data_IF_851126081059
#
_entry.id   IF_851126081059
#
_cell.length_a   1.000
_cell.length_b   1.000
_cell.length_c   1.000
_cell.angle_alpha   90.00
_cell.angle_beta   90.00
_cell.angle_gamma   90.00
#
_symmetry.space_group_name_H-M   'P 1'
#
loop_
_entity.id
_entity.type
_entity.pdbx_description
1 polymer ?
#
# COMPACT_ATOMS: atom_id res chain seq x y z
N UNK A 1 -4.00 34.87 -8.25
CA UNK A 1 -3.08 34.13 -8.94
C UNK A 1 -1.94 33.34 -8.30
N UNK A 2 -1.44 33.96 -7.15
CA UNK A 2 0.04 33.65 -7.02
C UNK A 2 0.12 32.32 -5.67
N UNK A 3 -1.30 31.97 -5.20
CA UNK A 3 -1.31 31.07 -3.91
C UNK A 3 -1.23 29.74 -4.79
N UNK A 4 -2.07 29.41 -6.37
CA UNK A 4 -1.56 28.29 -6.87
C UNK A 4 0.10 28.08 -7.58
N UNK A 5 0.72 28.88 -7.75
CA UNK A 5 2.08 29.21 -8.31
C UNK A 5 2.84 28.81 -7.00
N UNK A 6 2.92 29.22 -5.88
CA UNK A 6 4.12 28.76 -4.81
C UNK A 6 3.58 27.37 -4.10
N UNK A 7 2.11 26.88 -4.22
CA UNK A 7 1.83 25.42 -3.64
C UNK A 7 2.50 24.71 -4.78
N UNK A 8 2.38 24.82 -6.50
CA UNK A 8 3.41 24.27 -7.42
C UNK A 8 4.73 24.19 -6.86
N UNK A 9 5.22 25.48 -6.37
CA UNK A 9 6.51 25.75 -6.14
C UNK A 9 7.30 24.51 -5.05
N UNK A 10 6.39 24.92 -3.68
CA UNK A 10 6.25 23.77 -2.81
C UNK A 10 6.28 22.23 -3.17
N UNK A 11 5.38 22.29 -3.98
CA UNK A 11 4.74 20.61 -4.42
C UNK A 11 6.48 20.24 -5.19
N UNK A 12 6.73 20.90 -6.05
CA UNK A 12 7.88 20.30 -6.79
C UNK A 12 9.32 20.53 -5.85
N UNK A 13 9.72 21.82 -4.88
CA UNK A 13 10.42 21.54 -4.09
C UNK A 13 10.36 19.92 -3.58
N UNK A 14 9.51 19.81 -2.89
CA UNK A 14 9.38 18.92 -1.63
C UNK A 14 9.60 17.68 -2.70
N UNK A 15 9.05 17.45 -4.15
CA UNK A 15 9.22 16.03 -4.80
C UNK A 15 10.36 16.44 -4.66
N UNK A 16 11.05 17.58 -5.25
CA UNK A 16 12.57 17.00 -5.99
C UNK A 16 13.53 17.08 -5.00
N UNK A 17 13.12 17.40 -3.76
CA UNK A 17 13.98 16.94 -1.87
C UNK A 17 13.71 15.27 -2.03
N UNK A 18 12.67 14.87 -2.10
CA UNK A 18 12.15 13.36 -2.16
C UNK A 18 12.85 12.75 -3.34
N UNK A 19 12.98 13.12 -4.37
CA UNK A 19 13.65 12.55 -5.50
C UNK A 19 15.40 12.24 -4.98
N UNK A 20 15.65 13.42 -4.14
CA UNK A 20 16.68 13.57 -3.92
C UNK A 20 17.78 12.20 -2.64
N UNK A 21 16.41 12.39 -1.91
CA UNK A 21 16.31 10.97 -0.92
C UNK A 21 16.45 9.83 -1.42
N UNK A 22 15.53 9.31 -2.53
CA UNK A 22 15.92 8.17 -2.82
C UNK A 22 17.19 7.87 -3.58
N UNK A 23 17.71 8.55 -4.36
CA UNK A 23 19.22 8.77 -4.70
C UNK A 23 19.89 8.06 -3.63
N UNK A 24 19.51 9.26 -2.46
CA UNK A 24 20.96 9.14 -1.28
C UNK A 24 20.35 7.88 -0.91
N UNK A 25 19.64 7.41 -0.50
CA UNK A 25 19.03 6.55 0.14
C UNK A 25 19.22 4.92 -0.55
N UNK A 26 19.20 4.72 -1.88
CA UNK A 26 19.80 4.06 -2.43
C UNK A 26 21.02 4.05 -2.86
N UNK A 27 22.14 5.48 -2.40
CA UNK A 27 23.54 4.84 -2.35
C UNK A 27 23.89 4.48 -1.25
N UNK A 28 23.27 4.97 -0.09
CA UNK A 28 23.69 4.26 1.43
C UNK A 28 23.20 3.17 1.26
N UNK A 29 22.32 2.60 1.26
CA UNK A 29 22.00 1.21 0.78
C UNK A 29 22.77 0.07 -0.13
N UNK A 30 23.54 0.79 -1.03
CA UNK A 30 24.74 -0.05 -1.99
C UNK A 30 25.82 0.24 -1.27
N UNK A 31 26.10 0.88 0.15
CA UNK A 31 27.02 1.22 0.75
C UNK A 31 26.97 0.09 2.49
N UNK A 32 25.96 -0.18 2.44
CA UNK A 32 25.52 -0.74 3.95
C UNK A 32 26.53 -2.56 3.73
N UNK A 33 26.51 -3.20 2.67
CA UNK A 33 26.94 -4.45 2.70
C UNK A 33 28.59 -4.05 3.24
N UNK A 34 28.64 -2.73 2.65
CA UNK A 34 30.47 -2.85 2.67
C UNK A 34 30.55 -1.90 4.21
N UNK A 35 29.91 -1.52 5.03
CA UNK A 35 30.00 -0.66 6.48
C UNK A 35 29.16 -1.84 7.19
N UNK A 36 30.01 -1.68 8.47
CA UNK A 36 29.16 -2.27 9.74
C UNK A 36 28.05 -1.96 10.00
N UNK A 37 27.09 -1.54 9.71
CA UNK A 37 26.12 -0.92 9.64
C UNK A 37 24.95 -1.49 8.93
N UNK A 38 23.93 -2.49 10.32
CA UNK A 38 22.81 -3.32 9.62
C UNK A 38 21.50 -2.08 9.27
N UNK A 39 21.38 -2.21 8.37
CA UNK A 39 20.19 -0.91 7.83
C UNK A 39 18.85 -1.43 8.37
N UNK A 40 18.77 -0.68 8.97
CA UNK A 40 17.13 -1.11 10.21
C UNK A 40 16.24 -0.91 9.03
N UNK A 41 14.68 -1.07 9.97
CA UNK A 41 13.54 -1.14 9.21
C UNK A 41 13.51 0.42 8.73
N UNK A 42 14.29 1.70 9.63
CA UNK A 42 13.63 3.32 9.30
C UNK A 42 14.68 3.39 7.99
N UNK A 43 15.78 2.43 7.96
CA UNK A 43 16.59 2.92 6.56
C UNK A 43 15.60 2.37 5.47
N UNK A 44 15.49 1.11 5.57
CA UNK A 44 14.49 0.74 4.71
C UNK A 44 13.46 1.07 3.83
N UNK A 45 11.79 1.48 5.39
CA UNK A 45 11.02 2.70 4.80
C UNK A 45 11.25 3.17 4.15
N UNK A 46 12.36 4.90 4.73
CA UNK A 46 12.61 5.89 4.12
C UNK A 46 12.90 5.58 2.31
N UNK A 47 13.72 4.66 2.20
CA UNK A 47 13.92 4.33 0.67
C UNK A 47 12.88 3.83 -0.12
N UNK A 48 11.61 2.95 0.59
CA UNK A 48 10.84 2.64 -0.17
C UNK A 48 10.07 3.86 -0.37
N UNK A 49 9.54 4.17 0.51
CA UNK A 49 8.56 5.71 0.29
C UNK A 49 9.44 6.91 -0.85
N UNK A 50 10.18 6.97 -0.65
CA UNK A 50 10.90 7.57 -1.71
C UNK A 50 11.12 7.17 -3.01
N UNK A 51 11.16 5.87 -3.05
CA UNK A 51 10.80 5.08 -4.96
C UNK A 51 9.55 5.33 -5.11
N UNK A 52 8.36 4.99 -3.43
CA UNK A 52 7.33 4.93 -4.29
C UNK A 52 7.15 7.11 -5.34
N UNK A 53 7.52 7.69 -4.30
CA UNK A 53 7.33 9.01 -4.82
C UNK A 53 7.98 9.44 -6.14
N UNK A 54 9.47 8.74 -6.31
CA UNK A 54 9.73 8.70 -7.83
C UNK A 54 9.73 7.25 -8.81
N UNK A 55 8.45 7.07 -8.24
CA UNK A 55 7.89 6.15 -9.30
C UNK A 55 8.54 4.73 -9.73
N UNK A 56 9.82 4.31 -8.88
CA UNK A 56 10.59 3.51 -8.90
C UNK A 56 10.10 2.65 -8.37
N UNK A 57 8.68 1.64 -9.25
CA UNK A 57 8.72 0.58 -8.55
C UNK A 57 9.40 -0.47 -8.16
N UNK A 58 10.24 -1.13 -9.62
CA UNK A 58 11.66 -2.20 -9.60
C UNK A 58 12.32 -1.92 -8.75
N UNK A 59 12.66 -0.88 -8.30
CA UNK A 59 14.06 -0.22 -7.05
C UNK A 59 13.34 -1.00 -5.91
N UNK A 60 11.99 -0.10 -5.73
CA UNK A 60 11.43 -0.57 -4.23
C UNK A 60 10.85 -1.80 -4.21
N UNK A 61 10.59 -2.86 -5.31
CA UNK A 61 10.36 -3.91 -5.01
C UNK A 61 12.02 -4.62 -4.53
N UNK A 62 13.21 -4.72 -5.13
CA UNK A 62 14.15 -5.10 -4.58
C UNK A 62 14.66 -4.74 -3.08
N UNK A 63 14.41 -3.38 -3.15
CA UNK A 63 14.59 -3.34 -1.61
C UNK A 63 13.77 -4.02 -0.69
N UNK A 64 12.89 -4.18 -1.02
CA UNK A 64 11.80 -4.75 -0.41
C UNK A 64 12.47 -6.58 -0.14
N UNK A 65 12.92 -6.96 -1.11
CA UNK A 65 13.65 -8.33 -0.71
C UNK A 65 14.99 -8.15 -0.31
N UNK A 66 15.73 -7.36 -0.79
CA UNK A 66 16.90 -7.03 0.11
C UNK A 66 16.79 -7.23 1.76
N UNK A 67 15.78 -6.26 1.77
CA UNK A 67 15.28 -6.43 3.40
C UNK A 67 15.21 -7.90 3.78
N UNK A 68 14.69 -8.97 3.47
CA UNK A 68 14.32 -10.08 3.73
C UNK A 68 15.57 -10.96 3.81
N UNK A 69 16.60 -10.80 2.65
CA UNK A 69 17.75 -11.30 2.69
C UNK A 69 19.15 -10.71 3.29
N UNK A 70 18.91 -9.48 3.67
CA UNK A 70 19.78 -9.07 5.13
C UNK A 70 18.82 -9.31 6.55
N UNK A 71 18.13 -10.19 6.47
CA UNK A 71 17.29 -11.23 7.81
C UNK A 71 16.78 -9.87 8.71
N UNK A 72 16.19 -8.79 8.20
CA UNK A 72 15.55 -7.41 8.83
C UNK A 72 14.14 -7.86 8.61
N UNK A 73 13.06 -7.73 9.75
CA UNK A 73 11.37 -8.10 9.30
C UNK A 73 10.95 -6.37 8.83
N UNK A 74 10.25 -7.28 8.04
CA UNK A 74 9.19 -5.76 7.15
C UNK A 74 8.56 -5.85 8.31
N UNK A 75 7.76 -5.05 8.61
CA UNK A 75 6.56 -4.28 9.14
C UNK A 75 5.79 -3.61 8.28
N UNK A 76 4.37 -3.46 9.02
CA UNK A 76 3.34 -2.84 8.59
C UNK A 76 3.66 -1.70 7.71
N UNK A 77 4.80 -0.92 8.00
CA UNK A 77 4.85 0.56 7.57
C UNK A 77 6.32 0.21 6.07
N UNK A 78 6.72 -0.45 6.17
CA UNK A 78 7.73 -1.23 4.92
C UNK A 78 6.42 -1.89 3.54
N UNK A 79 5.69 -2.41 4.20
CA UNK A 79 4.54 -3.09 3.36
C UNK A 79 3.93 -2.09 2.74
N UNK A 80 3.62 -1.19 3.51
CA UNK A 80 2.99 0.36 2.72
C UNK A 80 3.54 0.84 2.08
N UNK A 81 4.54 1.15 2.60
CA UNK A 81 5.83 1.79 1.14
C UNK A 81 5.69 1.01 -0.16
N UNK A 82 5.84 -0.12 -0.18
CA UNK A 82 6.50 -1.30 -0.89
C UNK A 82 4.91 -1.41 -1.88
N UNK A 83 3.88 -1.09 -1.28
CA UNK A 83 2.46 -1.62 -1.50
C UNK A 83 2.05 -0.66 -2.55
N UNK A 84 2.20 1.11 -2.11
CA UNK A 84 2.30 2.11 -2.68
C UNK A 84 3.32 2.08 -4.22
N UNK A 85 4.38 1.88 -3.85
CA UNK A 85 5.05 2.14 -4.86
C UNK A 85 4.64 0.72 -6.40
N UNK A 86 4.22 -0.35 -5.30
CA UNK A 86 4.16 -1.19 -6.55
C UNK A 86 2.41 -0.87 -7.40
N UNK A 87 1.33 -0.41 -6.68
CA UNK A 87 0.17 -0.20 -6.79
C UNK A 87 -0.18 1.02 -8.05
N UNK A 88 1.09 1.59 -7.84
CA UNK A 88 1.38 2.75 -9.12
C UNK A 88 1.67 2.13 -10.58
N UNK A 89 2.24 1.11 -10.45
CA UNK A 89 2.67 0.22 -11.69
C UNK A 89 1.84 -0.94 -12.37
N UNK A 90 1.73 -1.62 -11.29
CA UNK A 90 0.96 -2.97 -11.51
C UNK A 90 0.14 -3.48 -10.06
N UNK A 91 -0.97 -3.40 -10.40
CA UNK A 91 -1.68 -3.94 -9.35
C UNK A 91 -2.00 -5.63 -8.98
N UNK A 92 -0.96 -6.07 -10.08
CA UNK A 92 -0.47 -7.43 -9.44
C UNK A 92 0.36 -7.59 -8.73
N UNK A 93 1.53 -6.87 -8.67
CA UNK A 93 2.74 -6.50 -7.56
C UNK A 93 1.68 -6.47 -6.29
N UNK A 94 0.58 -5.30 -6.03
CA UNK A 94 0.24 -4.64 -5.03
C UNK A 94 -0.42 -6.18 -4.41
N UNK A 95 -1.13 -6.77 -5.27
CA UNK A 95 -2.06 -8.39 -4.40
C UNK A 95 -0.72 -9.32 -3.58
N UNK A 96 0.25 -9.44 -5.05
CA UNK A 96 1.53 -10.36 -4.28
C UNK A 96 1.89 -9.89 -3.26
N UNK A 97 1.80 -8.08 -3.10
CA UNK A 97 2.52 -7.64 -1.39
C UNK A 97 1.74 -8.08 -0.44
N UNK A 98 0.09 -8.21 -0.66
CA UNK A 98 -0.76 -8.03 0.15
C UNK A 98 -0.65 -10.07 1.01
N UNK A 99 -0.40 -10.71 -0.23
CA UNK A 99 -0.84 -12.09 0.09
C UNK A 99 1.01 -12.72 0.69
N UNK A 100 2.27 -11.75 0.60
CA UNK A 100 3.08 -11.66 1.48
C UNK A 100 2.88 -11.75 3.19
N UNK A 101 2.38 -10.01 3.42
CA UNK A 101 1.57 -10.14 4.23
C UNK A 101 0.55 -11.27 5.13
N UNK A 102 -0.05 -11.67 4.43
CA UNK A 102 -1.00 -12.85 4.99
C UNK A 102 0.18 -14.09 5.25
N UNK A 103 1.13 -14.01 4.61
CA UNK A 103 1.79 -15.46 4.79
C UNK A 103 2.68 -15.28 6.06
N UNK A 104 3.21 -13.97 5.87
CA UNK A 104 4.29 -13.17 7.00
C UNK A 104 3.23 -12.88 8.74
N UNK A 105 1.84 -13.57 8.97
CA UNK A 105 1.00 -13.23 9.74
C UNK A 105 1.35 -11.66 10.27
N UNK A 106 1.49 -10.83 8.93
CA UNK A 106 1.70 -9.30 9.51
C UNK A 106 0.30 -8.70 9.10
N UNK A 107 -0.04 -8.08 10.22
CA UNK A 107 -1.70 -7.27 10.02
C UNK A 107 -1.37 -6.74 8.84
N UNK A 108 -2.79 -6.62 7.96
CA UNK A 108 -2.83 -5.74 6.89
C UNK A 108 -3.60 -4.43 7.85
N UNK A 109 -3.55 -3.65 7.03
CA UNK A 109 -3.16 -2.07 7.59
C UNK A 109 -4.67 -1.89 6.30
N UNK A 110 -5.41 -0.71 6.29
CA UNK A 110 -6.39 -0.14 5.53
C UNK A 110 -5.67 0.78 4.74
N UNK A 111 -4.36 1.10 4.52
CA UNK A 111 -3.83 2.25 3.34
C UNK A 111 -2.67 0.98 2.70
N UNK A 112 -2.82 -0.50 3.32
CA UNK A 112 -2.09 -0.91 1.94
C UNK A 112 -3.01 -1.87 1.23
N UNK A 113 -4.45 -1.84 1.79
CA UNK A 113 -5.61 -2.46 0.85
C UNK A 113 -6.15 -1.49 0.36
N UNK A 114 -6.42 -0.45 0.63
CA UNK A 114 -6.84 0.48 -0.34
C UNK A 114 -5.77 0.99 -1.45
N UNK A 115 -4.14 1.18 -1.22
CA UNK A 115 -3.56 1.28 -1.92
C UNK A 115 -4.07 0.17 -3.33
N UNK A 116 -3.84 -1.13 -2.90
CA UNK A 116 -4.14 -2.40 -3.73
C UNK A 116 -5.78 -2.34 -4.22
N UNK A 117 -6.56 -2.03 -3.88
CA UNK A 117 -7.89 -1.17 -4.39
C UNK A 117 -7.97 -0.48 -5.41
N UNK A 118 -7.19 0.45 -5.34
CA UNK A 118 -7.09 1.79 -6.04
C UNK A 118 -6.13 1.37 -7.33
N UNK A 119 -5.14 0.24 -7.20
CA UNK A 119 -4.19 -0.11 -8.43
C UNK A 119 -5.12 -1.10 -9.04
N UNK A 120 -6.18 -1.99 -8.46
CA UNK A 120 -7.08 -3.03 -9.05
C UNK A 120 -8.50 -1.78 -9.73
N UNK A 121 -8.17 -0.48 -9.75
CA UNK A 121 -9.70 0.00 -9.77
C UNK A 121 -8.94 0.81 -11.12
N UNK A 122 -7.96 1.38 -10.90
CA UNK A 122 -7.06 1.96 -12.01
C UNK A 122 -7.27 0.85 -13.52
N UNK A 123 -6.38 0.00 -12.93
CA UNK A 123 -6.17 -1.49 -13.82
C UNK A 123 -8.31 -2.01 -14.97
N UNK A 124 -9.01 -1.36 -14.46
CA UNK A 124 -10.48 -2.32 -14.67
C UNK A 124 -10.56 -3.45 -14.25
N UNK A 125 -9.83 -4.25 -13.07
CA UNK A 125 -10.15 -5.20 -12.45
C UNK A 125 -11.09 -5.08 -11.36
N UNK A 126 -12.45 -4.64 -11.74
CA UNK A 126 -13.29 -5.09 -10.90
C UNK A 126 -13.63 -6.47 -10.20
N UNK A 127 -13.72 -7.57 -10.77
CA UNK A 127 -13.55 -8.74 -10.56
C UNK A 127 -12.54 -9.01 -8.95
N UNK A 128 -11.60 -8.52 -9.24
CA UNK A 128 -10.31 -9.13 -8.48
C UNK A 128 -10.70 -7.79 -6.94
N UNK A 129 -11.26 -6.49 -7.27
CA UNK A 129 -11.57 -6.47 -5.88
C UNK A 129 -12.57 -6.96 -5.30
N UNK A 130 -13.12 -7.44 -5.83
CA UNK A 130 -14.42 -8.15 -5.15
C UNK A 130 -14.13 -9.31 -4.58
N UNK A 131 -13.34 -10.15 -4.93
CA UNK A 131 -12.20 -11.50 -4.26
C UNK A 131 -11.60 -10.98 -3.71
N UNK A 132 -10.97 -9.92 -3.39
CA UNK A 132 -9.67 -9.19 -2.38
C UNK A 132 -10.79 -8.79 -1.44
N UNK A 133 -12.15 -8.42 -1.74
CA UNK A 133 -12.60 -7.51 -0.52
C UNK A 133 -13.44 -8.76 0.03
N UNK A 134 -14.11 -9.74 -0.63
CA UNK A 134 -14.18 -10.63 0.16
C UNK A 134 -13.70 -11.49 1.34
N UNK A 135 -12.63 -11.84 0.83
CA UNK A 135 -11.21 -12.70 1.13
C UNK A 135 -10.88 -11.39 2.70
N UNK A 136 -11.08 -10.33 2.29
CA UNK A 136 -10.00 -9.77 3.43
C UNK A 136 -11.50 -9.43 4.67
N UNK A 137 -12.84 -9.67 4.06
CA UNK A 137 -13.78 -9.61 4.97
C UNK A 137 -13.84 -11.48 5.93
N UNK A 138 -13.66 -12.56 5.21
CA UNK A 138 -13.70 -13.61 5.84
C UNK A 138 -12.19 -14.15 6.86
N UNK A 139 -11.35 -12.80 6.23
CA UNK A 139 -9.85 -12.89 7.37
C UNK A 139 -10.76 -11.66 8.70
N UNK A 140 -11.56 -11.70 8.65
CA UNK A 140 -11.95 -10.65 10.21
C UNK A 140 -11.50 -9.58 9.49
N UNK A 141 -10.70 -8.65 8.50
CA UNK A 141 -10.11 -7.42 8.62
C UNK A 141 -11.62 -6.36 8.16
N UNK A 142 -11.56 -5.65 9.10
CA UNK A 142 -11.80 -4.34 9.33
C UNK A 142 -12.31 -3.74 7.89
N UNK A 143 -12.88 -3.56 7.08
CA UNK A 143 -12.82 -2.81 6.04
C UNK A 143 -13.46 -1.22 6.51
N UNK A 144 -12.63 -0.33 6.49
CA UNK A 144 -12.89 0.86 7.10
C UNK A 144 -14.12 1.72 5.65
N UNK A 145 -14.94 2.99 6.31
CA UNK A 145 -15.93 3.59 5.46
C UNK A 145 -14.98 4.11 4.04
N UNK A 146 -14.15 4.43 4.42
CA UNK A 146 -12.92 5.04 3.16
C UNK A 146 -13.03 3.74 2.05
N UNK A 147 -12.27 2.57 2.53
CA UNK A 147 -12.14 1.07 1.37
C UNK A 147 -13.19 1.02 1.08
N UNK A 148 -14.38 1.01 1.61
CA UNK A 148 -15.83 1.02 1.36
C UNK A 148 -16.30 1.86 0.15
N UNK A 149 -16.08 3.11 -0.03
CA UNK A 149 -16.14 3.96 -1.10
C UNK A 149 -15.44 4.04 -2.22
N UNK A 150 -14.08 3.58 -1.97
CA UNK A 150 -13.47 3.41 -3.22
C UNK A 150 -13.60 2.10 -3.69
N UNK A 151 -14.09 1.14 -3.31
CA UNK A 151 -14.60 -0.05 -3.89
C UNK A 151 -15.82 -0.01 -4.19
N UNK A 152 -16.48 0.83 -3.70
CA UNK A 152 -18.21 1.44 -4.66
C UNK A 152 -17.71 2.28 -5.81
N UNK A 153 -17.05 3.25 -5.93
CA UNK A 153 -16.73 4.12 -7.09
C UNK A 153 -15.95 3.22 -7.97
N UNK A 154 -15.10 2.06 -7.73
CA UNK A 154 -14.77 1.21 -8.44
C UNK A 154 -15.53 0.18 -9.45
N UNK A 155 -16.38 -0.09 -8.41
CA UNK A 155 -17.46 -1.13 -9.19
C UNK A 155 -18.50 -0.78 -9.80
N UNK A 156 -18.73 1.04 -9.40
CA UNK A 156 -19.84 1.63 -10.27
C UNK A 156 -19.93 1.82 -11.80
N UNK A 157 -18.79 1.65 -12.31
CA UNK A 157 -18.41 1.91 -13.37
C UNK A 157 -18.62 0.69 -14.71
N UNK A 158 -18.57 -1.05 -13.46
CA UNK A 158 -19.18 -2.06 -14.09
C UNK A 158 -20.05 -2.80 -13.83
N UNK A 159 -20.14 -2.88 -12.74
CA UNK A 159 -21.01 -3.85 -11.40
C UNK A 159 -21.84 -3.05 -10.63
N UNK A 160 -22.50 -2.58 -10.19
CA UNK A 160 -23.14 -1.84 -8.71
C UNK A 160 -23.99 -2.77 -8.31
N UNK A 161 -24.44 -3.64 -9.01
CA UNK A 161 -25.27 -4.90 -8.06
C UNK A 161 -24.44 -5.60 -6.89
N UNK A 162 -23.71 -5.53 -7.38
CA UNK A 162 -22.40 -6.81 -6.40
C UNK A 162 -21.60 -6.38 -5.53
N UNK A 163 -21.51 -4.70 -6.18
CA UNK A 163 -20.71 -4.02 -4.54
C UNK A 163 -21.48 -3.64 -3.57
N UNK A 164 -23.09 -3.69 -3.88
CA UNK A 164 -23.71 -3.08 -2.61
C UNK A 164 -24.44 -4.36 -2.05
N UNK A 165 -24.25 -5.61 -2.85
CA UNK A 165 -24.00 -6.67 -1.61
C UNK A 165 -23.19 -7.28 -0.33
N UNK A 166 -21.77 -6.91 -1.69
CA UNK A 166 -21.01 -6.82 -0.82
C UNK A 166 -20.65 -5.77 0.58
N UNK A 167 -21.20 -4.76 0.48
CA UNK A 167 -21.38 -3.49 1.45
C UNK A 167 -22.39 -3.77 2.88
N UNK A 168 -23.15 -4.68 2.13
CA UNK A 168 -24.46 -5.42 2.71
C UNK A 168 -23.72 -6.13 3.64
N UNK A 169 -23.30 -7.23 3.56
CA UNK A 169 -22.92 -8.29 3.81
C UNK A 169 -21.25 -7.69 4.92
N UNK A 170 -20.71 -6.93 4.65
CA UNK A 170 -19.65 -6.46 5.21
C UNK A 170 -19.75 -5.61 6.80
N UNK A 171 -21.07 -4.72 5.60
CA UNK A 171 -21.70 -3.58 7.22
C UNK A 171 -21.85 -4.99 8.10
N UNK A 172 -22.64 -5.80 7.97
CA UNK A 172 -23.46 -6.51 8.85
C UNK A 172 -22.35 -7.19 9.75
N UNK A 173 -21.65 -7.61 8.99
CA UNK A 173 -20.55 -7.97 9.95
C UNK A 173 -19.24 -7.54 10.89
N UNK A 174 -19.17 -6.03 9.92
CA UNK A 174 -18.65 -5.32 10.88
C UNK A 174 -19.38 -4.61 12.32
N UNK A 175 -20.63 -4.50 11.70
CA UNK A 175 -21.60 -4.21 13.05
C UNK A 175 -21.85 -5.18 14.16
N UNK A 176 -21.26 -6.85 13.67
CA UNK A 176 -21.57 -8.22 14.91
C UNK A 176 -20.06 -7.93 15.44
N UNK A 177 -19.02 -7.78 14.95
CA UNK A 177 -17.65 -7.56 15.61
C UNK A 177 -17.46 -6.35 16.29
N UNK A 178 -18.26 -5.25 16.08
CA UNK A 178 -18.03 -4.12 16.91
C UNK A 178 -19.11 -4.07 18.10
N UNK A 179 -19.77 -5.15 18.15
CA UNK A 179 -21.05 -5.31 19.45
C UNK A 179 -20.14 -6.71 19.94
N UNK A 180 -19.45 -7.64 19.40
CA UNK A 180 -18.68 -8.49 20.33
C UNK A 180 -17.56 -8.08 20.85
N UNK A 181 -16.68 -7.08 20.22
CA UNK A 181 -15.70 -6.10 21.44
C UNK A 181 -16.39 -5.35 22.06
N UNK A 182 -17.44 -4.77 22.63
CA UNK A 182 -17.68 -4.63 23.31
C UNK A 182 -18.23 -4.63 24.48
N UNK A 183 -17.72 -5.77 25.35
CA UNK A 183 -18.32 -6.34 26.32
C UNK A 183 -16.57 -6.89 27.10
#
# INVERSE_FOLDING_TARGET
MESSSLKLYERRSKREHRKRMWLSALQLLTSIPATSLQGNVVTYSAALAACADAVQWRAACQLFWDMASASVEANTVVFGAATGACAAADWRLAISMLSTMVKEAVRINTVVLLAALDACASAGKTDTIIALSTEMADAGVAIDAETCSAIVAACESRQPRRAAMLLDTAGKDGLQQLKSCGR
#
